data_IF_292295743298
#
_entry.id   IF_292295743298
#
_cell.length_a   1.000
_cell.length_b   1.000
_cell.length_c   1.000
_cell.angle_alpha   90.00
_cell.angle_beta   90.00
_cell.angle_gamma   90.00
#
_symmetry.space_group_name_H-M   'P 1'
#
loop_
_entity.id
_entity.type
_entity.pdbx_description
1 polymer ?
#
# COMPACT_ATOMS: atom_id res chain seq x y z
N UNK A 1 -37.31 -36.81 14.59
CA UNK A 1 -35.56 -37.47 14.61
C UNK A 1 -35.13 -36.78 13.19
N UNK A 2 -36.12 -36.11 12.15
CA UNK A 2 -35.17 -35.40 11.18
C UNK A 2 -34.67 -33.90 11.23
N UNK A 3 -35.39 -33.18 11.70
CA UNK A 3 -35.31 -31.76 12.37
C UNK A 3 -34.08 -31.43 13.17
N UNK A 4 -33.95 -32.60 13.91
CA UNK A 4 -32.99 -32.53 14.82
C UNK A 4 -31.57 -32.54 13.98
N UNK A 5 -31.26 -33.11 13.06
CA UNK A 5 -30.50 -33.80 11.94
C UNK A 5 -29.81 -32.63 11.58
N UNK A 6 -30.91 -32.01 10.65
CA UNK A 6 -31.06 -30.81 9.99
C UNK A 6 -30.05 -29.99 10.20
N UNK A 7 -30.65 -29.04 11.48
CA UNK A 7 -29.74 -27.85 11.80
C UNK A 7 -28.39 -28.18 12.59
N UNK A 8 -28.23 -29.23 13.13
CA UNK A 8 -26.90 -29.96 13.64
C UNK A 8 -25.90 -30.11 12.38
N UNK A 9 -26.30 -30.60 11.17
CA UNK A 9 -25.78 -30.57 9.69
C UNK A 9 -25.26 -28.95 9.21
N UNK A 10 -26.32 -28.52 9.38
CA UNK A 10 -25.96 -26.46 9.27
C UNK A 10 -25.55 -25.88 9.69
N UNK A 11 -25.38 -26.19 11.42
CA UNK A 11 -24.49 -25.55 12.35
C UNK A 11 -23.15 -26.05 12.09
N UNK A 12 -22.48 -27.67 11.64
CA UNK A 12 -21.41 -28.09 11.31
C UNK A 12 -20.95 -27.72 9.99
N UNK A 13 -21.74 -27.25 8.87
CA UNK A 13 -20.95 -26.33 7.43
C UNK A 13 -20.69 -25.19 8.01
N UNK A 14 -21.80 -24.73 8.80
CA UNK A 14 -21.45 -22.86 9.39
C UNK A 14 -20.07 -23.48 10.20
N UNK A 15 -19.83 -24.10 11.42
CA UNK A 15 -18.42 -24.09 11.37
C UNK A 15 -17.51 -24.32 11.09
N UNK A 16 -17.57 -25.37 9.89
CA UNK A 16 -16.54 -25.56 9.06
C UNK A 16 -16.01 -24.17 7.98
N UNK A 17 -17.06 -22.93 7.77
CA UNK A 17 -16.80 -22.32 6.79
C UNK A 17 -16.35 -21.39 7.83
N UNK A 18 -16.57 -20.93 9.15
CA UNK A 18 -16.05 -20.51 10.35
C UNK A 18 -14.76 -20.47 10.03
N UNK A 19 -14.24 -21.75 10.70
CA UNK A 19 -12.72 -22.12 10.65
C UNK A 19 -11.51 -21.58 9.18
N UNK A 20 -12.53 -22.35 8.03
CA UNK A 20 -11.84 -21.71 6.68
C UNK A 20 -11.49 -20.46 6.92
N UNK A 21 -12.10 -19.46 6.77
CA UNK A 21 -12.28 -18.26 7.08
C UNK A 21 -11.45 -17.34 7.39
N UNK A 22 -11.23 -18.00 8.95
CA UNK A 22 -10.31 -17.56 10.03
C UNK A 22 -9.11 -17.92 9.42
N UNK A 23 -9.17 -18.91 9.03
CA UNK A 23 -7.33 -19.58 8.69
C UNK A 23 -7.00 -18.71 7.79
N UNK A 24 -7.86 -18.62 6.41
CA UNK A 24 -7.30 -17.65 5.51
C UNK A 24 -7.23 -16.32 5.83
N UNK A 25 -8.05 -15.50 6.81
CA UNK A 25 -7.83 -14.24 6.81
C UNK A 25 -6.57 -14.26 8.07
N UNK A 26 -6.13 -15.30 8.72
CA UNK A 26 -5.13 -15.55 9.62
C UNK A 26 -3.75 -15.26 8.93
N UNK A 27 -3.97 -16.35 7.81
CA UNK A 27 -3.00 -16.62 6.42
C UNK A 27 -3.12 -15.37 5.46
N UNK A 28 -3.29 -14.77 5.84
CA UNK A 28 -3.18 -13.73 4.19
C UNK A 28 -3.02 -12.00 5.41
N UNK A 29 -3.25 -12.45 6.62
CA UNK A 29 -2.89 -11.47 7.09
C UNK A 29 -1.10 -12.03 7.50
N UNK A 30 -0.78 -12.61 7.88
CA UNK A 30 0.49 -13.21 8.14
C UNK A 30 1.86 -12.71 7.53
N UNK A 31 0.58 -13.68 5.81
CA UNK A 31 1.49 -13.15 4.97
C UNK A 31 1.60 -11.22 4.43
N UNK A 32 0.64 -10.87 4.56
CA UNK A 32 1.09 -9.06 4.27
C UNK A 32 1.98 -8.56 5.41
N UNK A 33 1.97 -8.81 6.90
CA UNK A 33 2.83 -8.16 7.99
C UNK A 33 4.31 -8.96 7.42
N UNK A 34 4.64 -9.79 7.13
CA UNK A 34 5.64 -10.42 7.20
C UNK A 34 6.71 -10.38 5.62
N UNK A 35 5.49 -9.94 4.95
CA UNK A 35 6.32 -9.32 3.47
C UNK A 35 6.95 -7.77 3.19
N UNK A 36 6.22 -7.34 4.73
CA UNK A 36 6.80 -5.60 4.76
C UNK A 36 8.24 -5.93 4.80
N UNK A 37 8.78 -4.91 4.13
CA UNK A 37 10.30 -5.00 4.03
C UNK A 37 10.78 -4.63 5.66
N UNK A 38 11.42 -5.49 5.75
CA UNK A 38 11.97 -5.47 7.11
C UNK A 38 13.35 -4.84 7.01
N UNK A 39 13.78 -4.14 7.32
CA UNK A 39 14.56 -2.65 7.50
C UNK A 39 16.48 -3.93 7.28
N UNK A 40 16.81 -4.17 6.37
CA UNK A 40 18.30 -4.77 6.79
C UNK A 40 19.13 -4.25 7.50
N UNK A 41 19.30 -4.34 8.57
CA UNK A 41 20.03 -3.19 10.01
C UNK A 41 21.27 -2.82 8.86
N UNK A 42 21.63 -1.70 8.58
CA UNK A 42 23.12 -1.04 8.16
C UNK A 42 23.24 -0.91 6.73
N UNK A 43 22.20 -1.55 5.52
CA UNK A 43 22.60 -0.87 4.24
C UNK A 43 22.38 0.14 3.63
N UNK A 44 22.93 0.72 3.19
CA UNK A 44 23.04 2.25 2.50
C UNK A 44 22.41 1.57 1.11
N UNK A 45 20.93 2.27 0.57
CA UNK A 45 20.76 2.46 -0.55
C UNK A 45 20.45 3.38 -1.28
N UNK A 46 21.30 3.16 -2.44
CA UNK A 46 20.64 4.20 -3.44
C UNK A 46 19.50 4.10 -4.50
N UNK A 47 18.94 5.24 -4.52
CA UNK A 47 17.35 5.19 -4.94
C UNK A 47 17.69 6.40 -6.25
N UNK A 48 17.50 6.47 -7.42
CA UNK A 48 17.55 6.75 -8.46
C UNK A 48 15.35 7.47 -8.80
N UNK A 49 15.26 8.64 -8.31
CA UNK A 49 14.03 8.98 -8.56
C UNK A 49 13.96 9.87 -9.21
N UNK A 50 12.97 9.75 -10.11
CA UNK A 50 12.56 10.30 -11.56
C UNK A 50 11.33 11.20 -10.83
N UNK A 51 11.19 12.41 -11.16
CA UNK A 51 9.64 13.15 -11.02
C UNK A 51 9.33 13.64 -12.46
N UNK A 52 8.71 13.19 -13.42
CA UNK A 52 7.87 13.44 -14.55
C UNK A 52 6.57 14.13 -14.14
N UNK A 53 6.70 14.62 -14.94
CA UNK A 53 5.34 15.98 -14.57
C UNK A 53 3.94 15.97 -15.95
N UNK A 54 4.47 15.10 -16.38
CA UNK A 54 3.54 14.96 -17.73
C UNK A 54 3.24 15.82 -18.76
N UNK A 55 4.27 17.14 -18.29
CA UNK A 55 3.97 17.87 -18.88
C UNK A 55 5.28 18.42 -20.38
N UNK A 56 6.04 17.64 -20.09
CA UNK A 56 7.35 16.97 -20.86
C UNK A 56 8.71 17.46 -20.06
N UNK A 57 8.35 17.84 -18.77
CA UNK A 57 9.41 18.50 -17.79
C UNK A 57 9.47 17.07 -16.69
N UNK A 58 10.71 17.00 -16.46
CA UNK A 58 11.11 16.02 -15.28
C UNK A 58 12.36 16.38 -14.56
N UNK A 59 12.30 16.10 -13.44
CA UNK A 59 13.48 16.15 -12.43
C UNK A 59 13.95 14.71 -12.08
N UNK A 60 15.11 14.45 -12.23
CA UNK A 60 15.97 12.92 -11.69
C UNK A 60 16.98 13.52 -10.41
N UNK A 61 16.68 12.44 -9.18
CA UNK A 61 18.03 12.75 -8.09
C UNK A 61 18.38 11.61 -7.84
N UNK A 62 19.48 11.78 -7.35
CA UNK A 62 19.98 10.71 -6.90
C UNK A 62 20.62 10.34 -5.39
N UNK A 63 19.12 9.28 -4.78
CA UNK A 63 19.07 9.96 -3.48
C UNK A 63 19.89 8.59 -2.53
N UNK A 64 20.73 8.85 -1.75
CA UNK A 64 21.21 8.11 -0.41
C UNK A 64 20.73 7.53 0.55
N UNK A 65 20.20 6.43 0.70
CA UNK A 65 18.90 6.62 2.09
C UNK A 65 19.54 5.49 3.02
N UNK A 66 19.53 6.19 4.38
CA UNK A 66 20.33 5.51 5.45
C UNK A 66 18.49 4.98 6.32
N UNK A 67 19.20 3.96 6.82
CA UNK A 67 18.07 2.82 7.41
C UNK A 67 16.37 2.73 7.14
N UNK A 68 16.56 2.00 6.19
CA UNK A 68 15.16 1.69 5.75
C UNK A 68 14.36 1.58 7.37
N UNK A 69 12.79 1.11 6.93
CA UNK A 69 12.15 1.57 6.19
C UNK A 69 11.43 2.75 5.34
N UNK A 70 11.88 3.20 3.85
CA UNK A 70 11.55 4.90 3.38
C UNK A 70 10.52 3.93 1.93
N UNK A 71 9.47 4.56 2.18
CA UNK A 71 8.54 4.63 0.93
C UNK A 71 8.92 5.57 0.32
N UNK A 72 8.40 5.43 -1.03
CA UNK A 72 8.21 6.26 -2.15
C UNK A 72 8.11 7.66 -2.08
N UNK A 73 6.63 7.63 -1.05
CA UNK A 73 6.24 9.13 -0.46
C UNK A 73 7.12 9.85 0.51
N UNK A 74 7.90 9.06 1.41
CA UNK A 74 8.42 9.47 1.79
C UNK A 74 10.25 10.33 1.24
N UNK A 75 10.68 9.67 0.08
CA UNK A 75 11.54 10.19 -1.18
C UNK A 75 10.94 11.27 -1.66
N UNK A 76 9.67 11.21 -2.14
CA UNK A 76 9.13 12.47 -2.63
C UNK A 76 9.19 13.82 -1.86
N UNK A 77 8.27 13.49 -0.96
CA UNK A 77 8.47 14.98 -0.03
C UNK A 77 9.79 14.89 0.18
N UNK A 78 11.27 13.89 0.41
CA UNK A 78 12.57 15.15 0.53
C UNK A 78 12.53 15.69 -0.57
N UNK A 79 12.55 15.42 -1.42
CA UNK A 79 12.98 16.15 -3.20
C UNK A 79 12.07 17.31 -3.66
N UNK A 80 10.68 17.21 -3.44
CA UNK A 80 9.61 18.22 -3.76
C UNK A 80 8.60 18.63 -2.67
N UNK A 81 7.78 19.86 -3.40
CA UNK A 81 6.38 20.30 -2.20
C UNK A 81 5.63 19.05 -2.86
N UNK A 82 4.67 18.27 -2.10
CA UNK A 82 3.80 17.31 -2.53
C UNK A 82 2.47 17.62 -1.38
N UNK A 83 1.96 17.92 -1.64
CA UNK A 83 0.34 17.87 -1.80
C UNK A 83 -0.58 16.60 -1.45
N UNK A 84 -1.08 16.09 -0.10
CA UNK A 84 -1.79 14.65 -0.61
C UNK A 84 -2.77 14.64 0.65
N UNK A 85 -4.00 13.41 0.14
CA UNK A 85 -4.94 13.11 0.92
C UNK A 85 -4.60 11.98 1.67
N UNK A 86 -5.12 11.39 2.66
CA UNK A 86 -4.37 9.99 3.46
C UNK A 86 -6.05 9.70 3.40
N UNK A 87 -6.42 8.24 3.21
CA UNK A 87 -7.35 7.85 3.18
C UNK A 87 -7.05 6.21 3.89
N UNK A 88 -8.43 6.67 4.84
CA UNK A 88 -8.33 4.96 6.09
C UNK A 88 -8.51 4.22 4.91
N UNK A 89 -7.40 2.98 5.22
CA UNK A 89 -7.33 1.76 4.56
C UNK A 89 -6.61 1.69 3.11
N UNK A 90 -6.92 3.10 2.38
CA UNK A 90 -6.45 3.12 1.29
C UNK A 90 -4.67 3.60 0.92
N UNK A 91 -4.63 4.32 2.12
CA UNK A 91 -2.71 5.05 1.98
C UNK A 91 -3.05 6.38 1.55
N UNK A 92 -1.91 6.96 0.97
CA UNK A 92 -1.72 7.87 0.75
C UNK A 92 -1.65 8.56 -0.96
N UNK A 93 -2.89 9.71 -1.00
CA UNK A 93 -3.21 9.49 -2.47
C UNK A 93 -2.47 11.31 -2.59
N UNK A 94 -1.48 10.88 -3.66
CA UNK A 94 -0.92 12.21 -3.94
C UNK A 94 -2.25 13.33 -5.09
N UNK A 95 -1.97 14.45 -4.53
CA UNK A 95 -2.48 15.87 -5.29
C UNK A 95 -2.32 16.26 -5.79
N UNK A 96 -0.79 17.08 -5.87
CA UNK A 96 -0.37 17.48 -6.72
C UNK A 96 1.46 17.30 -6.03
N UNK A 97 2.32 17.77 -7.12
CA UNK A 97 4.09 17.46 -6.69
C UNK A 97 4.38 19.45 -7.22
N UNK A 98 5.46 19.91 -6.91
CA UNK A 98 5.84 21.35 -7.11
C UNK A 98 4.65 22.53 -7.62
N UNK A 99 3.41 22.54 -6.92
CA UNK A 99 2.57 22.89 -7.89
C UNK A 99 1.92 22.31 -9.07
N UNK A 100 2.23 21.37 -9.24
CA UNK A 100 1.25 20.38 -10.58
C UNK A 100 0.19 19.86 -10.11
N UNK A 101 -0.41 19.79 -9.99
CA UNK A 101 -1.77 19.30 -9.51
C UNK A 101 -2.47 18.06 -10.37
N UNK A 102 -3.13 17.27 -9.91
CA UNK A 102 -4.14 16.31 -10.67
C UNK A 102 -5.21 17.22 -11.30
N UNK A 103 -5.43 16.89 -12.46
CA UNK A 103 -6.51 16.76 -13.33
C UNK A 103 -7.56 15.79 -13.50
N UNK A 104 -8.60 15.49 -12.95
CA UNK A 104 -9.47 14.45 -13.39
C UNK A 104 -9.90 14.55 -14.35
N UNK A 105 -10.45 15.87 -14.64
CA UNK A 105 -11.21 16.33 -16.09
C UNK A 105 -10.18 15.52 -17.02
N UNK A 106 -9.22 15.61 -17.81
CA UNK A 106 -7.97 15.31 -18.15
C UNK A 106 -7.31 13.77 -18.12
N UNK A 107 -8.04 13.06 -17.00
CA UNK A 107 -7.92 11.76 -16.47
C UNK A 107 -5.75 11.60 -16.19
N UNK A 108 -5.61 12.84 -15.36
CA UNK A 108 -4.16 13.20 -15.48
C UNK A 108 -4.32 13.15 -13.45
N UNK A 109 -3.18 12.38 -13.04
CA UNK A 109 -2.83 11.95 -12.17
C UNK A 109 -1.19 12.06 -11.57
N UNK A 110 -1.21 12.61 -10.41
CA UNK A 110 0.65 12.58 -10.24
C UNK A 110 0.76 11.27 -9.43
N UNK A 111 1.62 10.20 -10.19
CA UNK A 111 1.77 8.61 -8.89
C UNK A 111 3.23 8.97 -8.30
#
# INVERSE_FOLDING_TARGET
MAKEARWRLLALIVACWAIAASMLAAHYYVHYVLQLPKPAPGRLSSVVLILDYGNGSFHLYNLTVWRPPVTLFNLTCAVAEVDYTVYAGLGVFVTSINGVANNPAENRYSA
#
